data_IF_442436698600
#
_entry.id   IF_442436698600
#
_cell.length_a   1.000
_cell.length_b   1.000
_cell.length_c   1.000
_cell.angle_alpha   90.00
_cell.angle_beta   90.00
_cell.angle_gamma   90.00
#
_symmetry.space_group_name_H-M   'P 1'
#
loop_
_entity.id
_entity.type
_entity.pdbx_description
1 polymer ?
#
# COMPACT_ATOMS: atom_id res chain seq x y z
N UNK A 1 23.87 -5.04 -56.15
CA UNK A 1 24.78 -4.41 -55.45
C UNK A 1 24.37 -3.43 -54.51
N UNK A 2 23.90 -3.50 -53.28
CA UNK A 2 23.66 -2.81 -52.79
C UNK A 2 24.47 -1.69 -52.13
N UNK A 3 24.36 -0.05 -52.49
CA UNK A 3 24.78 0.72 -52.28
C UNK A 3 25.07 1.05 -50.93
N UNK A 4 25.76 0.88 -50.28
CA UNK A 4 25.38 0.80 -48.45
C UNK A 4 26.02 2.85 -48.70
N UNK A 5 24.96 3.98 -48.26
CA UNK A 5 25.12 5.00 -48.19
C UNK A 5 25.50 4.93 -46.58
N UNK A 6 27.12 5.02 -46.21
CA UNK A 6 27.12 5.52 -45.05
C UNK A 6 27.02 7.41 -44.76
N UNK A 7 25.63 7.22 -43.81
CA UNK A 7 25.57 8.21 -42.90
C UNK A 7 26.33 8.84 -42.28
N UNK A 8 27.65 9.53 -43.00
CA UNK A 8 28.39 10.39 -41.99
C UNK A 8 27.00 11.32 -41.23
N UNK A 9 27.22 10.29 -39.61
CA UNK A 9 26.58 11.82 -39.09
C UNK A 9 27.48 12.30 -37.98
N UNK A 10 27.81 13.62 -37.78
CA UNK A 10 28.30 14.26 -37.42
C UNK A 10 27.69 14.20 -36.16
N UNK A 11 28.37 13.36 -35.29
CA UNK A 11 27.90 13.91 -33.79
C UNK A 11 28.64 14.55 -33.43
N UNK A 12 28.23 15.62 -32.97
CA UNK A 12 28.45 16.35 -32.31
C UNK A 12 28.55 16.03 -30.59
N UNK A 13 29.17 15.81 -29.98
CA UNK A 13 28.82 15.11 -28.42
C UNK A 13 28.73 15.65 -27.24
N UNK A 14 29.13 16.87 -27.48
CA UNK A 14 28.48 18.61 -26.69
C UNK A 14 27.37 18.54 -26.57
N UNK A 15 26.60 19.16 -28.38
CA UNK A 15 25.04 19.02 -27.99
C UNK A 15 24.13 18.45 -27.40
N UNK A 16 24.75 17.23 -27.77
CA UNK A 16 23.95 15.97 -27.49
C UNK A 16 23.89 15.88 -26.19
N UNK A 17 24.80 15.89 -25.17
CA UNK A 17 24.95 15.29 -24.07
C UNK A 17 24.33 17.05 -22.86
N UNK A 18 24.93 18.38 -23.63
CA UNK A 18 23.42 19.47 -23.44
C UNK A 18 22.04 19.16 -23.34
N UNK A 19 21.78 18.57 -24.64
CA UNK A 19 20.23 17.74 -24.66
C UNK A 19 19.87 17.06 -23.52
N UNK A 20 21.07 15.94 -23.22
CA UNK A 20 19.96 14.67 -22.38
C UNK A 20 20.14 15.39 -20.98
N UNK A 21 21.46 16.28 -20.70
CA UNK A 21 21.40 17.17 -19.52
C UNK A 21 20.25 18.03 -18.84
N UNK A 22 19.69 19.01 -20.26
CA UNK A 22 18.39 19.58 -19.85
C UNK A 22 17.28 18.84 -20.05
N UNK A 23 16.89 17.78 -21.05
CA UNK A 23 16.11 16.99 -21.19
C UNK A 23 15.84 15.95 -19.14
N UNK A 24 16.69 15.45 -18.50
CA UNK A 24 17.03 15.21 -17.01
C UNK A 24 16.65 15.88 -16.51
N UNK A 25 17.36 17.03 -16.19
CA UNK A 25 16.76 17.95 -15.35
C UNK A 25 15.39 18.99 -15.42
N UNK A 26 14.85 18.64 -16.63
CA UNK A 26 13.23 18.87 -17.05
C UNK A 26 12.55 18.31 -16.23
N UNK A 27 12.71 17.00 -16.47
CA UNK A 27 12.08 15.71 -16.14
C UNK A 27 12.40 15.82 -14.42
N UNK A 28 12.87 16.06 -13.59
CA UNK A 28 13.33 15.86 -12.34
C UNK A 28 12.43 16.99 -11.67
N UNK A 29 12.42 18.34 -12.22
CA UNK A 29 11.60 19.10 -11.86
C UNK A 29 10.19 19.14 -12.39
N UNK A 30 9.59 18.42 -12.95
CA UNK A 30 8.20 18.13 -13.62
C UNK A 30 8.08 16.83 -12.34
N UNK A 31 8.24 16.26 -12.09
CA UNK A 31 8.92 15.27 -11.18
C UNK A 31 8.66 15.69 -9.69
N UNK A 32 9.35 16.26 -9.24
CA UNK A 32 9.24 17.66 -8.31
C UNK A 32 8.23 18.59 -7.94
N UNK A 33 7.75 18.86 -8.77
CA UNK A 33 6.10 20.05 -9.48
C UNK A 33 5.10 18.67 -8.47
N UNK A 34 5.18 17.87 -9.53
CA UNK A 34 4.03 16.71 -9.55
C UNK A 34 3.91 16.49 -8.64
N UNK A 35 4.65 15.81 -7.74
CA UNK A 35 4.76 15.31 -5.92
C UNK A 35 4.76 16.33 -5.42
N UNK A 36 4.96 17.97 -5.05
CA UNK A 36 4.60 18.84 -4.37
C UNK A 36 3.16 19.29 -4.47
N UNK A 37 2.40 19.54 -5.84
CA UNK A 37 1.16 19.31 -6.54
C UNK A 37 0.56 18.18 -5.90
N UNK A 38 0.93 17.35 -5.86
CA UNK A 38 -0.25 16.13 -4.81
C UNK A 38 -0.14 15.92 -3.66
N UNK A 39 0.89 16.70 -3.16
CA UNK A 39 1.06 16.83 -1.93
C UNK A 39 -0.56 17.89 -1.67
N UNK A 40 -0.20 18.79 -1.86
CA UNK A 40 -1.25 20.09 -1.65
C UNK A 40 -2.64 19.79 -1.79
N UNK A 41 -2.90 18.40 -2.95
CA UNK A 41 -4.36 18.95 -3.87
C UNK A 41 -4.32 17.26 -2.92
N UNK A 42 -3.79 16.40 -2.44
CA UNK A 42 -3.97 14.73 -1.57
C UNK A 42 -5.21 15.60 -0.26
N UNK A 43 -4.47 16.77 0.20
CA UNK A 43 -5.21 16.85 1.52
C UNK A 43 -7.16 17.41 1.23
N UNK A 44 -7.21 17.84 -0.08
CA UNK A 44 -8.67 18.09 -0.25
C UNK A 44 -9.38 17.27 -0.74
N UNK A 45 -8.75 16.28 -1.72
CA UNK A 45 -9.61 14.71 -2.22
C UNK A 45 -9.18 13.71 -0.94
N UNK A 46 -8.78 13.88 0.08
CA UNK A 46 -8.91 12.52 0.88
C UNK A 46 -9.64 12.92 2.34
N UNK A 47 -9.82 14.19 2.31
CA UNK A 47 -11.08 14.17 3.01
C UNK A 47 -12.64 13.37 2.90
N UNK A 48 -13.34 13.77 1.87
CA UNK A 48 -14.48 12.50 1.52
C UNK A 48 -13.85 10.96 1.01
N UNK A 49 -13.23 10.93 1.04
CA UNK A 49 -12.72 9.50 0.38
C UNK A 49 -12.64 8.70 2.19
N UNK A 50 -11.61 9.52 3.14
CA UNK A 50 -11.74 9.52 4.43
C UNK A 50 -13.22 8.84 5.30
N UNK A 51 -14.02 9.99 4.91
CA UNK A 51 -15.20 9.40 5.89
C UNK A 51 -16.01 8.42 4.91
N UNK A 52 -15.60 7.61 3.90
CA UNK A 52 -16.12 6.65 3.24
C UNK A 52 -15.66 5.64 3.29
N UNK A 53 -14.42 5.33 3.85
CA UNK A 53 -13.46 4.12 4.36
C UNK A 53 -13.51 4.27 5.98
N UNK A 54 -13.59 5.21 6.73
CA UNK A 54 -13.56 5.46 8.16
C UNK A 54 -15.04 5.37 8.43
N UNK A 55 -15.45 4.60 9.35
CA UNK A 55 -16.58 4.55 10.72
C UNK A 55 -16.13 4.37 11.65
N UNK A 56 -14.46 4.38 11.66
CA UNK A 56 -13.80 4.26 13.06
C UNK A 56 -11.62 5.05 13.19
N UNK A 57 -12.09 5.17 12.59
CA UNK A 57 -11.28 5.90 12.45
C UNK A 57 -10.49 7.75 12.94
N UNK A 58 -10.41 7.99 14.57
CA UNK A 58 -10.37 8.68 14.91
C UNK A 58 -9.86 9.97 14.00
N UNK A 59 -10.88 10.94 14.15
CA UNK A 59 -10.28 12.52 13.87
C UNK A 59 -9.34 13.03 14.55
N UNK A 60 -7.90 13.47 13.62
CA UNK A 60 -7.00 14.49 14.67
C UNK A 60 -7.62 15.83 14.33
N UNK A 61 -7.80 16.37 15.91
CA UNK A 61 -7.90 17.89 16.17
C UNK A 61 -6.93 18.47 15.50
N UNK A 62 -6.82 19.74 15.45
CA UNK A 62 -5.94 20.83 15.27
C UNK A 62 -4.94 20.57 15.87
N UNK A 63 -3.58 21.11 15.36
CA UNK A 63 -2.40 21.16 15.51
C UNK A 63 -2.56 21.77 16.91
N UNK A 64 -2.37 20.75 18.29
CA UNK A 64 -2.08 21.01 19.44
C UNK A 64 -0.21 21.29 19.57
N UNK A 65 -0.14 22.05 20.41
CA UNK A 65 1.02 22.55 20.67
C UNK A 65 2.06 21.18 20.91
N UNK A 66 3.44 21.02 20.76
CA UNK A 66 4.10 20.10 20.56
C UNK A 66 3.61 18.96 21.82
N UNK A 67 3.41 17.90 21.66
CA UNK A 67 2.75 17.17 22.46
C UNK A 67 4.10 16.70 23.37
N UNK A 68 5.00 16.49 24.24
CA UNK A 68 5.57 16.05 25.12
C UNK A 68 6.13 14.83 24.29
N UNK A 69 7.41 14.24 24.07
CA UNK A 69 7.94 13.42 24.01
C UNK A 69 7.75 11.67 24.22
N UNK A 70 6.91 11.76 25.54
CA UNK A 70 6.71 10.63 26.19
C UNK A 70 5.14 10.20 25.30
N UNK A 71 4.24 11.25 24.75
CA UNK A 71 3.17 10.69 24.19
C UNK A 71 3.58 9.71 22.48
N UNK A 72 4.91 10.56 21.94
CA UNK A 72 5.16 9.64 21.10
C UNK A 72 5.67 8.19 20.71
N UNK A 73 6.14 8.14 22.32
CA UNK A 73 6.79 6.73 22.41
C UNK A 73 5.38 5.77 22.61
N UNK A 74 4.19 6.20 23.60
CA UNK A 74 3.46 5.31 23.97
C UNK A 74 2.52 5.35 22.69
N UNK A 75 2.49 6.03 21.76
CA UNK A 75 1.97 6.06 20.34
C UNK A 75 3.04 4.96 19.38
N UNK A 76 3.95 4.96 19.49
CA UNK A 76 4.62 3.84 18.92
C UNK A 76 4.68 2.27 19.58
N UNK A 77 4.47 2.63 21.13
CA UNK A 77 4.13 1.34 21.33
C UNK A 77 2.75 0.78 21.05
N UNK A 78 1.56 1.28 21.38
CA UNK A 78 0.26 1.31 20.62
C UNK A 78 0.26 0.99 19.21
N UNK A 79 1.11 1.15 18.48
CA UNK A 79 0.91 0.47 17.03
C UNK A 79 1.94 -0.82 16.72
N UNK A 80 2.69 -0.83 17.58
CA UNK A 80 3.69 -2.00 17.74
C UNK A 80 3.15 -2.92 18.09
N UNK A 81 1.58 -3.09 19.17
CA UNK A 81 1.15 -4.06 19.44
C UNK A 81 0.01 -4.16 18.96
N UNK A 82 -0.48 -3.08 17.85
CA UNK A 82 -1.82 -3.06 16.82
C UNK A 82 -0.99 -4.07 15.87
N UNK A 83 0.07 -3.63 15.07
CA UNK A 83 0.90 -4.85 13.82
C UNK A 83 1.07 -5.85 14.80
N UNK A 84 1.63 -6.29 15.77
CA UNK A 84 1.79 -7.83 16.37
C UNK A 84 0.35 -8.25 16.77
N UNK A 85 -0.71 -7.40 17.00
CA UNK A 85 -1.97 -8.41 17.12
C UNK A 85 -2.51 -8.86 15.56
N UNK A 86 -2.31 -7.60 14.72
CA UNK A 86 -2.84 -7.96 13.30
C UNK A 86 -2.01 -9.48 12.57
N UNK A 87 -0.74 -9.49 12.59
CA UNK A 87 0.33 -10.55 12.12
C UNK A 87 -0.51 -11.56 13.13
N UNK A 88 -0.43 -11.94 14.00
CA UNK A 88 -1.34 -13.08 14.71
C UNK A 88 -2.52 -13.55 14.39
N UNK A 89 -3.12 -12.66 13.63
CA UNK A 89 -4.72 -12.89 13.28
C UNK A 89 -4.23 -13.45 11.92
N UNK A 90 -4.01 -12.70 11.22
CA UNK A 90 -3.24 -13.13 9.51
C UNK A 90 -2.26 -14.50 10.02
N UNK A 91 -1.24 -14.81 10.74
CA UNK A 91 -0.94 -16.12 10.74
C UNK A 91 -2.14 -16.98 11.19
N UNK A 92 -2.77 -16.90 12.45
CA UNK A 92 -3.78 -18.35 12.37
C UNK A 92 -4.49 -18.36 11.36
N UNK A 93 -5.01 -17.31 10.41
CA UNK A 93 -5.75 -17.20 9.06
C UNK A 93 -5.57 -18.33 7.93
N UNK A 94 -3.70 -17.78 7.90
CA UNK A 94 -2.72 -18.94 6.87
C UNK A 94 -2.10 -20.25 7.18
N UNK A 95 -2.34 -20.36 9.32
CA UNK A 95 -2.30 -21.55 9.61
C UNK A 95 -3.39 -22.58 9.60
N UNK A 96 -4.86 -22.11 9.37
CA UNK A 96 -5.87 -22.68 8.60
C UNK A 96 -5.89 -23.11 7.60
N UNK A 97 -5.37 -22.53 6.60
CA UNK A 97 -5.24 -22.25 5.21
C UNK A 97 -4.36 -23.59 5.13
N UNK A 98 -3.09 -23.64 5.40
CA UNK A 98 -2.06 -24.82 4.65
C UNK A 98 -2.21 -25.85 5.61
N UNK A 99 -3.11 -26.03 7.10
CA UNK A 99 -3.40 -27.62 7.15
C UNK A 99 -3.70 -27.99 6.72
N UNK A 100 -3.26 -29.29 6.36
CA UNK A 100 -3.60 -30.31 5.52
C UNK A 100 -4.53 -31.18 5.67
N UNK A 101 -5.23 -31.11 7.47
CA UNK A 101 -6.74 -31.54 7.96
C UNK A 101 -7.30 -30.70 6.98
N UNK A 102 -7.11 -29.46 7.50
CA UNK A 102 -8.32 -28.33 6.84
C UNK A 102 -8.53 -28.76 4.99
N UNK A 103 -7.37 -28.79 4.30
CA UNK A 103 -7.06 -28.89 3.03
C UNK A 103 -7.71 -30.12 2.36
N UNK A 104 -7.79 -30.69 3.38
CA UNK A 104 -8.54 -32.30 3.11
C UNK A 104 -9.89 -32.31 3.46
N UNK A 105 -10.82 -30.96 3.91
CA UNK A 105 -12.48 -31.10 4.31
C UNK A 105 -12.75 -30.12 3.16
N UNK A 106 -14.13 -30.63 2.40
CA UNK A 106 -14.41 -29.33 1.05
C UNK A 106 -15.17 -28.59 1.63
N UNK A 107 -15.76 -29.15 3.20
CA UNK A 107 -16.74 -28.11 3.83
C UNK A 107 -15.77 -26.98 4.58
N UNK A 108 -14.80 -26.94 5.30
CA UNK A 108 -14.03 -26.49 5.38
C UNK A 108 -13.53 -25.46 4.56
N UNK A 109 -12.72 -25.74 3.66
CA UNK A 109 -12.37 -24.65 2.48
C UNK A 109 -13.49 -24.19 1.87
N UNK A 110 -14.85 -24.40 1.60
CA UNK A 110 -15.73 -23.97 1.06
C UNK A 110 -15.84 -22.82 2.12
N UNK A 111 -16.22 -22.88 3.77
CA UNK A 111 -16.36 -21.56 4.74
C UNK A 111 -15.63 -20.72 4.74
N UNK A 112 -14.05 -21.44 4.63
CA UNK A 112 -13.15 -20.80 4.82
C UNK A 112 -12.89 -19.15 3.48
N UNK A 113 -12.86 -20.29 2.17
CA UNK A 113 -13.10 -19.25 1.58
C UNK A 113 -14.72 -18.02 1.39
N UNK A 114 -15.41 -18.49 2.16
CA UNK A 114 -16.33 -17.52 2.25
C UNK A 114 -16.27 -16.66 3.24
N UNK A 115 -15.62 -16.78 4.14
CA UNK A 115 -15.30 -16.07 5.31
C UNK A 115 -14.15 -15.13 4.72
N UNK A 116 -13.01 -15.40 4.33
CA UNK A 116 -12.33 -14.54 3.54
C UNK A 116 -13.18 -13.57 2.43
N UNK A 117 -13.81 -13.71 1.42
CA UNK A 117 -14.19 -12.56 0.74
C UNK A 117 -15.42 -11.88 1.58
N UNK A 118 -16.45 -12.55 1.71
CA UNK A 118 -17.01 -11.38 2.91
C UNK A 118 -17.35 -12.30 4.19
N UNK A 119 -16.52 -11.67 5.73
CA UNK A 119 -16.66 -12.37 6.82
C UNK A 119 -18.36 -11.60 7.26
N UNK A 120 -18.63 -12.89 7.69
CA UNK A 120 -20.31 -12.77 7.92
C UNK A 120 -20.34 -13.08 9.61
N UNK A 121 -21.14 -13.61 10.75
CA UNK A 121 -21.05 -14.44 12.01
C UNK A 121 -21.90 -15.60 11.16
N UNK A 122 -22.63 -16.04 10.56
CA UNK A 122 -22.61 -17.36 9.90
C UNK A 122 -21.66 -17.89 9.36
N UNK A 123 -20.82 -17.12 8.36
CA UNK A 123 -19.27 -17.76 7.62
C UNK A 123 -18.47 -18.34 9.00
N UNK A 124 -18.50 -17.11 10.00
CA UNK A 124 -17.76 -17.66 10.93
C UNK A 124 -17.73 -18.60 12.00
N UNK A 125 -19.33 -18.87 12.42
CA UNK A 125 -19.25 -19.75 12.70
C UNK A 125 -19.19 -21.66 12.16
N UNK A 126 -19.60 -21.18 10.58
CA UNK A 126 -19.21 -22.60 10.02
C UNK A 126 -17.66 -22.79 9.86
N UNK A 127 -16.72 -22.15 9.80
CA UNK A 127 -15.38 -21.94 9.67
C UNK A 127 -14.95 -22.60 11.32
N UNK A 128 -15.48 -22.11 12.40
CA UNK A 128 -15.11 -22.91 13.52
C UNK A 128 -15.85 -23.95 14.03
N UNK A 129 -17.19 -24.48 13.12
CA UNK A 129 -17.05 -25.47 12.89
C UNK A 129 -16.68 -26.51 12.24
N UNK A 130 -16.48 -26.78 11.57
CA UNK A 130 -16.01 -27.36 10.16
C UNK A 130 -14.15 -27.82 10.35
N UNK A 131 -13.38 -26.17 10.52
CA UNK A 131 -11.86 -26.25 10.65
C UNK A 131 -10.87 -26.65 11.99
N UNK A 132 -11.98 -26.53 12.77
CA UNK A 132 -11.09 -26.69 14.18
C UNK A 132 -11.89 -27.96 14.95
#
# INVERSE_FOLDING_TARGET
MPRHRELKITLKPLPLIACVAFGLWLGAVAIAASLWLALQLWPQQAQPLAQAVAPGAFRPAAPAAPAPAADAQAEMFERYKDILHQQQVQQAAEAAEGNPRNLNSPKCQFWLQQNRTAPTDKSQANVLEFCY
#
